data_IF_693115177861
#
_entry.id   IF_693115177861
#
_cell.length_a   1.000
_cell.length_b   1.000
_cell.length_c   1.000
_cell.angle_alpha   90.00
_cell.angle_beta   90.00
_cell.angle_gamma   90.00
#
_symmetry.space_group_name_H-M   'P 1'
#
loop_
_entity.id
_entity.type
_entity.pdbx_description
1 polymer ?
#
# COMPACT_ATOMS: atom_id res chain seq x y z
N UNK A 1 -12.82 9.02 17.96
CA UNK A 1 -11.93 9.87 18.34
C UNK A 1 -12.08 11.33 17.76
N UNK A 2 -12.11 12.24 18.49
CA UNK A 2 -11.56 13.81 18.15
C UNK A 2 -10.01 13.83 18.38
N UNK A 3 -9.72 14.20 17.31
CA UNK A 3 -8.11 14.34 17.94
C UNK A 3 -7.94 16.13 18.21
N UNK A 4 -7.02 15.99 19.09
CA UNK A 4 -6.19 17.31 19.41
C UNK A 4 -5.15 17.48 19.13
N UNK A 5 -4.86 18.67 18.62
CA UNK A 5 -3.73 19.81 18.56
C UNK A 5 -2.40 18.37 18.38
N UNK A 6 -2.09 18.11 19.91
CA UNK A 6 -0.94 16.69 20.23
C UNK A 6 -1.41 15.69 19.88
N UNK A 7 -2.33 15.20 19.40
CA UNK A 7 -2.15 14.25 18.63
C UNK A 7 -2.34 14.00 17.04
N UNK A 8 -3.01 14.98 16.75
CA UNK A 8 -1.85 15.52 15.14
C UNK A 8 -0.46 15.34 15.02
N UNK A 9 -0.31 16.16 15.86
CA UNK A 9 1.46 16.38 16.04
C UNK A 9 2.13 15.16 16.35
N UNK A 10 1.47 13.68 17.30
CA UNK A 10 2.31 13.11 17.19
C UNK A 10 2.46 12.17 15.31
N UNK A 11 1.16 12.02 15.14
CA UNK A 11 0.64 11.72 13.87
C UNK A 11 1.41 11.81 12.72
N UNK A 12 1.89 13.59 12.57
CA UNK A 12 2.65 14.31 11.82
C UNK A 12 4.07 13.65 11.91
N UNK A 13 4.86 13.82 13.40
CA UNK A 13 5.76 13.28 13.71
C UNK A 13 6.11 11.95 13.30
N UNK A 14 5.13 10.57 13.96
CA UNK A 14 5.58 9.36 13.48
C UNK A 14 5.40 8.76 12.04
N UNK A 15 4.53 9.83 11.19
CA UNK A 15 4.64 9.10 10.14
C UNK A 15 5.94 9.80 8.87
N UNK A 16 6.44 10.58 9.28
CA UNK A 16 7.72 10.56 9.30
C UNK A 16 9.26 10.18 9.42
N UNK A 17 9.05 9.95 10.78
CA UNK A 17 9.92 9.16 11.54
C UNK A 17 9.62 7.65 12.48
N UNK A 18 8.80 7.16 11.92
CA UNK A 18 8.35 5.97 12.60
C UNK A 18 8.97 5.27 13.34
N UNK A 19 10.64 5.57 13.90
CA UNK A 19 11.78 4.82 14.84
C UNK A 19 12.04 5.71 16.08
N UNK A 20 11.27 6.82 15.89
CA UNK A 20 11.65 7.83 16.97
C UNK A 20 11.58 7.03 18.58
N UNK A 21 11.94 7.38 19.39
CA UNK A 21 11.71 6.98 21.25
C UNK A 21 11.03 8.11 21.51
N UNK A 22 10.01 7.57 22.29
CA UNK A 22 9.14 8.44 22.89
C UNK A 22 9.49 9.64 23.49
N UNK A 23 10.99 9.70 24.50
CA UNK A 23 11.12 11.08 25.06
C UNK A 23 11.65 11.99 23.64
N UNK A 24 11.97 11.35 22.69
CA UNK A 24 12.18 12.65 21.78
C UNK A 24 10.84 12.73 20.88
N UNK A 25 10.01 12.26 20.90
CA UNK A 25 8.89 12.53 20.32
C UNK A 25 8.41 13.95 21.64
N UNK A 26 8.19 12.64 22.22
CA UNK A 26 7.75 13.82 23.97
C UNK A 26 8.31 14.94 23.81
N UNK A 27 9.54 15.43 23.73
CA UNK A 27 10.42 16.77 23.46
C UNK A 27 9.79 17.62 22.34
N UNK A 28 9.36 16.72 21.16
CA UNK A 28 9.20 17.17 19.95
C UNK A 28 7.68 17.95 19.89
N UNK A 29 6.84 17.61 20.74
CA UNK A 29 5.43 17.91 20.53
C UNK A 29 5.40 18.96 21.64
N UNK A 30 6.10 18.75 22.98
CA UNK A 30 6.23 19.71 23.80
C UNK A 30 5.17 19.21 25.39
N UNK A 31 5.15 17.77 25.36
CA UNK A 31 4.79 16.94 26.58
C UNK A 31 6.00 16.11 27.16
N UNK A 32 5.98 16.07 28.49
CA UNK A 32 6.13 14.90 29.22
C UNK A 32 6.25 13.29 28.32
N UNK A 33 7.48 12.36 28.63
CA UNK A 33 7.52 11.38 28.40
C UNK A 33 6.03 10.53 28.42
N UNK A 34 5.41 10.44 29.76
CA UNK A 34 4.16 9.50 29.78
C UNK A 34 2.67 10.10 29.77
N UNK A 35 2.40 11.25 29.62
CA UNK A 35 1.67 11.81 28.58
C UNK A 35 1.70 11.30 27.04
N UNK A 36 2.72 11.53 26.59
CA UNK A 36 2.88 11.25 25.09
C UNK A 36 2.75 9.74 24.99
N UNK A 37 3.78 9.30 25.84
CA UNK A 37 3.28 7.74 25.62
C UNK A 37 1.94 7.38 26.03
N UNK A 38 1.38 7.61 26.63
CA UNK A 38 -0.14 7.32 26.83
C UNK A 38 -1.26 7.98 25.73
N UNK A 39 -0.70 9.42 25.22
CA UNK A 39 -1.47 9.09 23.92
C UNK A 39 -1.35 8.55 22.26
N UNK A 40 0.65 8.31 22.46
CA UNK A 40 0.76 7.33 21.38
C UNK A 40 -0.23 5.55 21.20
N UNK A 41 -0.46 5.37 22.51
CA UNK A 41 -1.11 4.01 23.12
C UNK A 41 -2.41 4.22 22.93
N UNK A 42 -3.30 5.58 22.74
CA UNK A 42 -5.03 5.96 22.71
C UNK A 42 -4.76 5.73 20.92
N UNK A 43 -4.19 6.47 20.24
CA UNK A 43 -4.14 6.40 18.63
C UNK A 43 -4.12 4.48 18.30
N UNK A 44 -2.92 4.03 18.77
CA UNK A 44 -2.68 2.75 18.07
C UNK A 44 -3.58 1.31 18.96
N UNK A 45 -4.09 1.93 20.47
CA UNK A 45 -5.38 0.81 20.58
C UNK A 45 -6.74 1.62 19.64
N UNK A 46 -6.84 2.87 19.37
CA UNK A 46 -7.95 3.04 18.52
C UNK A 46 -8.08 2.62 17.11
N UNK A 47 -7.14 1.68 16.56
CA UNK A 47 -6.42 1.65 15.25
C UNK A 47 -6.29 2.31 14.28
N UNK A 48 -6.13 3.92 14.71
CA UNK A 48 -5.70 5.04 13.80
C UNK A 48 -3.96 4.87 13.48
N UNK A 49 -3.25 4.27 14.34
CA UNK A 49 -2.41 4.05 13.72
C UNK A 49 -2.08 2.44 13.97
N UNK A 50 -2.36 1.82 12.23
CA UNK A 50 -2.40 0.57 12.13
C UNK A 50 -0.88 -0.46 12.11
N UNK A 51 0.00 0.35 12.28
CA UNK A 51 1.33 -0.63 12.66
C UNK A 51 2.69 0.62 11.89
N UNK A 52 3.59 0.26 11.95
CA UNK A 52 4.63 0.48 11.77
C UNK A 52 5.75 -0.05 10.24
N UNK A 53 6.08 0.20 9.37
CA UNK A 53 6.84 -0.04 8.43
C UNK A 53 8.08 0.29 7.94
N UNK A 54 8.71 -0.89 7.63
CA UNK A 54 10.66 -0.22 7.12
C UNK A 54 10.14 0.16 5.61
N UNK A 55 10.47 1.22 4.88
CA UNK A 55 10.65 1.84 4.11
C UNK A 55 11.76 0.97 3.10
N UNK A 56 11.52 0.20 2.07
CA UNK A 56 12.90 -0.34 1.94
C UNK A 56 13.39 0.19 -0.18
N UNK A 57 14.14 0.42 -0.08
CA UNK A 57 14.55 0.60 -1.61
C UNK A 57 14.77 -0.40 -2.59
N UNK A 58 13.25 -0.11 -3.39
CA UNK A 58 13.24 -1.72 -4.39
C UNK A 58 14.32 -1.65 -5.12
N UNK A 59 14.99 -0.69 -5.52
CA UNK A 59 16.12 -1.03 -7.02
C UNK A 59 17.42 -1.28 -6.28
N UNK A 60 17.36 -1.05 -5.07
CA UNK A 60 18.53 -1.95 -3.92
C UNK A 60 18.24 -3.57 -3.79
N UNK A 61 17.00 -3.95 -4.15
CA UNK A 61 16.20 -5.04 -3.88
C UNK A 61 16.51 -5.64 -5.71
N UNK A 62 16.93 -5.52 -6.29
CA UNK A 62 16.68 -5.76 -7.68
C UNK A 62 15.35 -5.62 -8.62
N UNK A 63 14.62 -5.28 -7.63
CA UNK A 63 13.42 -5.14 -8.28
C UNK A 63 12.95 -3.38 -8.76
N UNK A 64 13.22 -3.53 -10.57
CA UNK A 64 13.47 -2.11 -10.80
C UNK A 64 12.53 -1.52 -11.96
N UNK A 65 11.62 -2.68 -12.28
CA UNK A 65 10.10 -2.53 -12.80
C UNK A 65 9.27 -2.69 -12.01
N UNK A 66 8.37 -1.41 -12.80
CA UNK A 66 7.01 -1.05 -11.94
C UNK A 66 5.91 -1.66 -12.86
N UNK A 67 4.73 -1.74 -12.88
CA UNK A 67 3.63 -1.82 -14.08
C UNK A 67 2.66 -1.39 -13.08
N UNK A 68 1.61 -0.38 -13.61
CA UNK A 68 -0.15 -0.40 -13.37
C UNK A 68 -0.19 -1.27 -14.49
N UNK A 69 -1.04 -2.61 -13.77
CA UNK A 69 -2.07 -3.40 -14.52
C UNK A 69 -3.75 -3.38 -14.40
N UNK A 70 -4.04 -2.97 -15.43
CA UNK A 70 -5.62 -2.99 -15.22
C UNK A 70 -5.87 -4.47 -15.42
N UNK A 71 -7.25 -5.43 -15.16
CA UNK A 71 -8.11 -5.95 -15.35
C UNK A 71 -9.34 -5.95 -15.71
N UNK A 72 -10.06 -7.12 -16.33
CA UNK A 72 -11.19 -6.76 -17.08
C UNK A 72 -11.96 -8.12 -16.52
N UNK A 73 -12.97 -8.38 -15.89
CA UNK A 73 -13.50 -9.44 -15.46
C UNK A 73 -14.45 -9.74 -16.34
N UNK A 74 -15.50 -11.16 -16.32
CA UNK A 74 -16.00 -11.72 -17.02
C UNK A 74 -17.87 -11.91 -16.42
N UNK A 75 -17.68 -11.48 -15.16
CA UNK A 75 -18.93 -11.66 -14.45
C UNK A 75 -18.68 -10.34 -13.02
N UNK A 76 -19.39 -9.43 -12.60
CA UNK A 76 -19.29 -8.37 -11.73
C UNK A 76 -20.21 -9.59 -10.59
N UNK A 77 -19.51 -10.46 -10.06
CA UNK A 77 -20.17 -10.84 -8.86
C UNK A 77 -19.98 -10.82 -7.68
N UNK A 78 -20.20 -11.18 -6.54
CA UNK A 78 -18.87 -11.12 -5.73
C UNK A 78 -18.25 -12.34 -5.05
N UNK A 79 -18.80 -13.49 -5.81
CA UNK A 79 -18.14 -14.68 -5.89
C UNK A 79 -16.96 -14.80 -6.70
N UNK A 80 -16.97 -13.84 -7.91
CA UNK A 80 -15.54 -13.93 -8.74
C UNK A 80 -15.02 -13.06 -8.33
N UNK A 81 -15.54 -11.63 -7.75
CA UNK A 81 -14.31 -11.04 -7.29
C UNK A 81 -13.61 -11.45 -5.91
N UNK A 82 -13.89 -12.22 -4.91
CA UNK A 82 -13.41 -12.95 -4.24
C UNK A 82 -12.55 -13.90 -4.65
N UNK A 83 -12.93 -14.75 -5.58
CA UNK A 83 -12.32 -15.85 -6.52
C UNK A 83 -10.67 -15.60 -7.13
N UNK A 84 -10.97 -13.49 -7.62
CA UNK A 84 -10.20 -12.90 -7.96
C UNK A 84 -9.04 -12.52 -6.92
N UNK A 85 -9.02 -11.60 -5.78
CA UNK A 85 -8.53 -11.12 -4.91
C UNK A 85 -8.43 -11.95 -4.20
N UNK A 86 -8.90 -13.09 -3.58
CA UNK A 86 -7.60 -14.55 -3.22
C UNK A 86 -6.32 -15.27 -3.81
N UNK A 87 -6.72 -14.76 -5.17
CA UNK A 87 -5.55 -15.31 -6.24
C UNK A 87 -4.43 -14.52 -6.28
N UNK A 88 -5.30 -13.26 -6.66
CA UNK A 88 -3.91 -11.95 -6.34
C UNK A 88 -3.30 -11.67 -5.25
N UNK A 89 -4.07 -12.15 -4.11
CA UNK A 89 -3.45 -11.94 -2.90
C UNK A 89 -2.07 -13.00 -2.26
N UNK A 90 -2.14 -13.71 -3.04
CA UNK A 90 -0.70 -14.50 -2.77
C UNK A 90 0.14 -14.49 -3.39
N UNK A 91 0.13 -13.53 -4.66
CA UNK A 91 1.12 -13.32 -5.46
C UNK A 91 1.73 -11.69 -4.52
N UNK A 92 3.38 -11.94 -4.38
CA UNK A 92 3.93 -11.08 -3.65
C UNK A 92 4.41 -9.89 -4.89
N UNK A 93 4.61 -9.97 -5.75
CA UNK A 93 5.06 -9.19 -7.06
C UNK A 93 3.82 -7.84 -6.80
N UNK A 94 2.85 -8.34 -6.49
CA UNK A 94 1.43 -7.23 -6.38
C UNK A 94 1.19 -6.47 -4.97
N UNK A 95 1.88 -5.00 -5.07
CA UNK A 95 2.18 -4.67 -3.94
C UNK A 95 0.04 -3.89 -3.71
N UNK A 96 -0.42 -3.80 -4.61
CA UNK A 96 -1.27 -2.75 -4.56
C UNK A 96 -2.52 -3.79 -5.60
N UNK A 97 -4.11 -3.38 -4.86
CA UNK A 97 -5.18 -4.30 -5.65
C UNK A 97 -6.27 -3.32 -5.73
N UNK A 98 -6.35 -2.48 -6.31
CA UNK A 98 -7.94 -1.94 -6.00
C UNK A 98 -9.08 -2.10 -7.35
N UNK A 99 -10.06 -2.17 -6.89
CA UNK A 99 -11.52 -2.36 -7.40
C UNK A 99 -11.56 -1.16 -8.15
N UNK A 100 -11.90 -0.68 -8.99
CA UNK A 100 -12.51 0.75 -9.46
C UNK A 100 -13.15 0.70 -10.19
N UNK A 101 -13.79 2.27 -10.67
CA UNK A 101 -14.54 2.27 -11.44
C UNK A 101 -14.60 2.97 -12.21
N UNK A 102 -15.12 3.64 -13.59
CA UNK A 102 -14.91 3.90 -14.54
C UNK A 102 -14.19 4.09 -15.78
N UNK A 103 -13.89 2.87 -16.03
CA UNK A 103 -12.78 3.07 -16.99
C UNK A 103 -13.48 1.11 -17.68
N UNK A 104 -12.99 0.95 -18.95
CA UNK A 104 -13.16 -0.73 -19.21
C UNK A 104 -12.55 -1.84 -18.41
N UNK A 105 -12.16 -1.55 -17.54
CA UNK A 105 -11.84 -2.50 -16.02
C UNK A 105 -12.41 -2.49 -15.07
N UNK A 106 -12.06 -3.52 -14.33
CA UNK A 106 -12.91 -3.82 -13.01
C UNK A 106 -11.56 -3.79 -11.96
N UNK A 107 -10.51 -3.63 -11.99
CA UNK A 107 -9.42 -3.52 -11.02
C UNK A 107 -8.47 -3.10 -11.64
N UNK A 108 -7.39 -2.47 -10.66
CA UNK A 108 -5.87 -2.03 -10.70
C UNK A 108 -5.01 -2.39 -9.74
N UNK A 109 -3.94 -2.99 -10.16
CA UNK A 109 -2.68 -3.83 -9.73
C UNK A 109 -1.63 -2.94 -10.43
N UNK A 110 -1.04 -2.74 -9.12
CA UNK A 110 0.32 -2.25 -8.91
C UNK A 110 1.28 -3.25 -8.73
N UNK A 111 2.08 -3.45 -9.39
CA UNK A 111 3.23 -4.86 -9.83
C UNK A 111 4.60 -4.30 -9.74
N UNK A 112 5.30 -4.62 -8.96
CA UNK A 112 6.61 -4.74 -8.66
C UNK A 112 7.34 -5.94 -8.96
N UNK A 113 8.70 -5.62 -10.04
CA UNK A 113 9.34 -6.97 -10.81
C UNK A 113 10.54 -6.95 -11.16
N UNK A 114 11.43 -7.80 -11.32
CA UNK A 114 13.27 -7.02 -11.98
C UNK A 114 13.15 -6.63 -13.08
N UNK A 115 12.66 -7.52 -14.23
CA UNK A 115 12.84 -6.76 -15.04
C UNK A 115 11.41 -7.24 -16.19
N UNK A 116 11.84 -7.51 -17.73
CA UNK A 116 10.10 -7.74 -17.99
C UNK A 116 10.00 -9.20 -18.17
N UNK A 117 11.25 -9.96 -18.29
CA UNK A 117 11.11 -11.34 -18.88
C UNK A 117 10.15 -11.77 -17.65
N UNK A 118 10.30 -11.16 -16.08
CA UNK A 118 9.86 -11.47 -14.95
C UNK A 118 8.65 -11.00 -14.60
N UNK A 119 8.31 -9.91 -15.38
CA UNK A 119 6.79 -9.69 -15.60
C UNK A 119 6.24 -10.33 -16.51
N UNK A 120 6.70 -10.65 -17.90
CA UNK A 120 5.81 -11.64 -18.41
C UNK A 120 5.27 -12.86 -18.33
N UNK A 121 6.20 -13.86 -17.31
CA UNK A 121 5.99 -14.98 -16.57
C UNK A 121 4.66 -14.53 -15.38
N UNK A 122 4.87 -13.59 -14.59
CA UNK A 122 3.81 -12.89 -13.89
C UNK A 122 2.55 -13.03 -14.12
N UNK A 123 2.38 -12.40 -15.67
CA UNK A 123 1.74 -12.29 -16.40
C UNK A 123 0.48 -13.01 -17.24
N UNK A 124 1.52 -14.14 -17.71
CA UNK A 124 0.83 -14.95 -18.45
C UNK A 124 0.72 -16.39 -17.82
N UNK A 125 1.60 -16.86 -16.85
CA UNK A 125 1.57 -17.63 -16.36
C UNK A 125 0.75 -17.75 -14.25
N UNK A 126 0.55 -16.68 -14.22
CA UNK A 126 -0.27 -16.14 -12.97
C UNK A 126 -1.26 -15.37 -13.45
N UNK A 127 -1.51 -14.46 -13.62
CA UNK A 127 -2.63 -13.86 -13.61
C UNK A 127 -3.67 -13.79 -14.90
N UNK A 128 -3.24 -13.99 -16.25
CA UNK A 128 -4.29 -14.33 -17.17
C UNK A 128 -4.83 -15.57 -17.21
N UNK A 129 -4.40 -16.68 -16.11
CA UNK A 129 -4.73 -17.96 -15.89
C UNK A 129 -5.82 -17.97 -15.07
N UNK A 130 -6.02 -16.58 -13.87
CA UNK A 130 -7.21 -16.78 -13.19
C UNK A 130 -8.78 -16.41 -13.61
N UNK A 131 -9.30 -17.71 -13.19
CA UNK A 131 -10.39 -17.74 -14.01
C UNK A 131 -11.45 -16.40 -13.79
N UNK A 132 -12.03 -15.94 -14.98
CA UNK A 132 -12.40 -14.91 -14.93
C UNK A 132 -12.26 -13.62 -15.25
N UNK A 133 -10.63 -13.67 -15.58
CA UNK A 133 -9.78 -12.31 -16.35
C UNK A 133 -9.94 -12.81 -17.73
N UNK A 134 -10.76 -11.36 -18.41
CA UNK A 134 -10.87 -11.59 -19.73
C UNK A 134 -10.37 -10.55 -20.48
N UNK A 135 -9.60 -9.46 -19.61
CA UNK A 135 -8.51 -8.37 -20.42
C UNK A 135 -7.56 -8.03 -19.68
N UNK A 136 -6.37 -7.26 -20.39
CA UNK A 136 -5.52 -7.06 -19.25
C UNK A 136 -4.79 -6.15 -20.23
N UNK A 137 -4.40 -4.91 -19.55
CA UNK A 137 -3.77 -3.43 -19.66
C UNK A 137 -2.92 -3.20 -18.83
N UNK A 138 -1.72 -2.78 -19.35
CA UNK A 138 -0.47 -3.04 -18.64
C UNK A 138 0.44 -1.17 -19.07
N UNK A 139 0.65 -0.66 -18.34
CA UNK A 139 1.11 0.53 -18.07
C UNK A 139 2.06 0.61 -17.54
N UNK A 140 3.75 0.75 -17.95
CA UNK A 140 4.92 0.34 -17.04
C UNK A 140 5.34 2.11 -16.71
N UNK A 141 5.62 2.06 -15.47
CA UNK A 141 6.19 3.41 -14.52
C UNK A 141 7.72 3.70 -15.01
N UNK A 142 7.47 4.89 -15.81
CA UNK A 142 8.94 5.30 -16.41
C UNK A 142 9.35 5.91 -15.05
N UNK A 143 9.20 7.18 -14.02
CA UNK A 143 9.45 7.27 -12.42
C UNK A 143 8.30 7.39 -12.46
N UNK A 144 8.42 7.59 -10.53
CA UNK A 144 7.46 8.09 -9.47
C UNK A 144 8.06 9.33 -9.03
N UNK A 145 6.81 10.37 -9.94
CA UNK A 145 6.88 11.78 -9.41
C UNK A 145 6.78 12.27 -8.17
N UNK A 146 6.13 11.24 -7.60
CA UNK A 146 5.35 12.13 -6.07
C UNK A 146 5.32 10.27 -5.21
N UNK A 147 6.51 9.77 -4.36
CA UNK A 147 6.11 8.62 -3.91
C UNK A 147 6.01 8.85 -1.88
N UNK A 148 4.68 9.19 -1.86
CA UNK A 148 4.05 8.94 -0.06
C UNK A 148 3.35 8.60 0.38
N UNK A 149 3.39 8.36 1.47
CA UNK A 149 2.74 7.25 2.49
C UNK A 149 2.32 8.21 3.49
N UNK A 150 2.61 9.47 3.77
CA UNK A 150 1.75 10.07 4.66
C UNK A 150 0.72 10.84 4.45
N UNK A 151 -0.03 10.52 5.09
CA UNK A 151 -1.64 11.29 4.96
C UNK A 151 -1.35 12.81 5.72
N UNK A 152 -2.81 13.22 5.49
CA UNK A 152 -2.58 15.02 5.81
C UNK A 152 -3.40 14.76 6.75
N UNK A 153 -3.07 15.13 8.47
CA UNK A 153 -3.57 15.31 9.56
C UNK A 153 -3.61 16.41 10.02
#
# INVERSE_FOLDING_TARGET
MTLDKFDKHILDVLQNEGRINNQDLADRIGLSASPCLRRVRALEDSGLITGYRALLDARKLGLSLMALTHISMDVHTPERFAHFEGSIAVLPEVLECLLITGQDADYQLKVIVRDMDHYQDLLLNKITRIDGVTGVHSSFVMRRVIDRTRLPV
#
